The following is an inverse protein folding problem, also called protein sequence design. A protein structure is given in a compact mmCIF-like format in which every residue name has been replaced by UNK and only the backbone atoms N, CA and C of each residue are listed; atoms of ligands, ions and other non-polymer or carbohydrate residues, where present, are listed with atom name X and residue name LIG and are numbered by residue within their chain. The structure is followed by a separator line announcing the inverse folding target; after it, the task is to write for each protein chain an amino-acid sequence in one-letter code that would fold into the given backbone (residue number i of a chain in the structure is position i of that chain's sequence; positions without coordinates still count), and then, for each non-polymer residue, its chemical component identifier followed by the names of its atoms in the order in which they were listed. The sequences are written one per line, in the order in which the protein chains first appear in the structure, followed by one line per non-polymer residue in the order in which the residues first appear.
data_IF_392117607448
#
_entry.id   IF_392117607448
#
_cell.length_a   1.000
_cell.length_b   1.000
_cell.length_c   1.000
_cell.angle_alpha   90.00
_cell.angle_beta   90.00
_cell.angle_gamma   90.00
#
_symmetry.space_group_name_H-M   'P 1'
#
loop_
_entity.id
_entity.type
_entity.pdbx_description
1 polymer ?
#
# COMPACT_ATOMS: atom_id res chain seq x y z
N UNK A 1 22.00 7.56 17.69
CA UNK A 1 21.54 8.22 16.26
C UNK A 1 21.10 6.93 15.13
N UNK A 2 19.99 6.52 15.15
CA UNK A 2 19.84 5.59 14.46
C UNK A 2 19.17 6.61 12.88
N UNK A 3 20.10 6.49 12.07
CA UNK A 3 19.60 7.87 10.88
C UNK A 3 17.94 7.50 9.92
N UNK A 4 17.99 6.02 10.30
CA UNK A 4 16.46 5.37 9.59
C UNK A 4 15.56 6.26 10.56
N UNK A 5 15.41 5.72 11.90
CA UNK A 5 14.45 5.65 12.68
C UNK A 5 14.56 7.16 12.73
N UNK A 6 15.21 8.37 12.57
CA UNK A 6 15.63 9.98 12.60
C UNK A 6 14.33 10.64 11.53
N UNK A 7 15.35 9.71 10.38
CA UNK A 7 14.73 10.06 9.10
C UNK A 7 12.78 9.33 9.05
N UNK A 8 12.47 8.01 9.32
CA UNK A 8 11.48 7.98 9.40
C UNK A 8 10.30 8.75 10.38
N UNK A 9 10.70 9.33 11.50
CA UNK A 9 10.44 10.45 12.36
C UNK A 9 9.99 11.98 11.93
N UNK A 10 11.07 12.10 10.53
CA UNK A 10 10.83 13.38 10.12
C UNK A 10 9.81 13.87 8.35
N UNK A 11 9.35 12.24 8.47
CA UNK A 11 8.06 12.43 7.54
C UNK A 11 6.77 12.96 8.20
N UNK A 12 6.14 14.35 7.44
CA UNK A 12 4.49 14.04 8.06
C UNK A 12 3.99 13.34 8.67
N UNK A 13 3.00 13.29 8.94
CA UNK A 13 1.99 11.66 9.66
C UNK A 13 0.83 11.83 8.59
N UNK A 14 1.15 12.05 7.53
CA UNK A 14 -0.05 11.68 6.67
C UNK A 14 0.53 10.87 5.76
N UNK A 15 1.90 11.58 5.10
CA UNK A 15 2.40 10.86 4.04
C UNK A 15 3.22 9.37 5.25
N UNK A 16 3.46 9.47 6.26
CA UNK A 16 3.99 7.71 7.10
C UNK A 16 2.94 7.07 7.34
N UNK A 17 1.49 7.70 7.58
CA UNK A 17 0.55 6.79 7.29
C UNK A 17 0.08 5.68 6.21
N UNK A 18 0.35 6.82 4.96
CA UNK A 18 0.09 6.42 3.76
C UNK A 18 1.32 5.37 3.45
N UNK A 19 2.53 5.89 3.34
CA UNK A 19 3.73 5.21 3.43
C UNK A 19 3.68 3.50 3.77
N UNK A 20 3.15 3.81 5.34
CA UNK A 20 3.26 2.43 6.38
C UNK A 20 2.19 1.48 5.34
N UNK A 21 0.96 1.89 5.44
CA UNK A 21 -0.11 1.14 5.02
C UNK A 21 0.13 0.31 3.37
N UNK A 22 0.87 1.64 2.32
CA UNK A 22 0.92 0.59 1.30
C UNK A 22 2.01 -0.37 1.38
N UNK A 23 3.01 -0.70 2.31
CA UNK A 23 3.85 -1.07 2.72
C UNK A 23 3.45 -2.73 3.35
N UNK A 24 2.75 -2.22 4.66
CA UNK A 24 1.95 -3.43 5.07
C UNK A 24 0.96 -4.00 4.00
N UNK A 25 0.13 -3.63 3.28
CA UNK A 25 -1.10 -4.35 2.39
C UNK A 25 -0.67 -5.60 1.37
N UNK A 26 0.78 -4.48 1.21
CA UNK A 26 1.19 -5.62 0.23
C UNK A 26 1.28 -7.29 1.31
N UNK A 27 1.97 -7.26 1.97
CA UNK A 27 2.45 -8.13 3.08
C UNK A 27 1.58 -8.57 3.39
N UNK A 28 0.39 -7.98 3.70
CA UNK A 28 -0.46 -9.35 4.44
C UNK A 28 -0.84 -9.93 3.29
N UNK A 29 -1.76 -9.68 2.08
CA UNK A 29 -1.59 -10.39 0.88
C UNK A 29 -0.91 -11.56 0.45
N UNK A 30 0.75 -11.25 0.62
CA UNK A 30 1.68 -11.88 0.49
C UNK A 30 1.79 -13.27 1.54
N UNK A 31 1.16 -12.61 2.93
CA UNK A 31 1.10 -13.88 3.85
C UNK A 31 0.01 -14.96 3.82
N UNK A 32 -0.72 -14.49 2.99
CA UNK A 32 -1.95 -15.28 2.37
C UNK A 32 -3.06 -15.49 3.93
N UNK A 33 -3.13 -13.93 4.26
CA UNK A 33 -4.05 -13.42 5.71
C UNK A 33 -5.50 -13.38 4.89
N UNK A 34 -5.20 -12.50 3.95
CA UNK A 34 -6.11 -12.40 3.09
C UNK A 34 -6.30 -12.48 1.65
N UNK A 35 -7.53 -13.31 1.16
CA UNK A 35 -7.31 -13.90 -0.27
C UNK A 35 -7.05 -12.48 -0.87
N UNK A 36 -6.23 -12.32 -2.27
CA UNK A 36 -5.93 -11.50 -2.72
C UNK A 36 -6.66 -10.80 -3.95
N UNK A 37 -7.87 -11.68 -4.16
CA UNK A 37 -8.73 -11.48 -4.56
C UNK A 37 -9.95 -10.11 -4.05
N UNK A 38 -9.88 -10.26 -2.72
CA UNK A 38 -10.37 -9.26 -1.85
C UNK A 38 -9.83 -7.59 -2.33
N UNK A 39 -8.45 -7.51 -3.05
CA UNK A 39 -7.76 -6.21 -2.90
C UNK A 39 -7.56 -5.78 -4.43
N UNK A 40 -8.13 -6.75 -5.45
CA UNK A 40 -9.04 -5.97 -6.87
C UNK A 40 -10.10 -5.66 -6.59
N UNK A 41 -10.36 -4.45 -7.41
CA UNK A 41 -11.28 -3.58 -7.67
C UNK A 41 -12.33 -4.19 -8.53
N UNK A 42 -13.38 -5.14 -8.30
CA UNK A 42 -14.76 -5.09 -8.71
C UNK A 42 -15.78 -4.35 -8.66
N UNK A 43 -16.06 -3.20 -9.81
CA UNK A 43 -16.86 -2.04 -9.33
C UNK A 43 -18.39 -2.87 -9.12
N UNK A 44 -18.67 -4.16 -9.62
CA UNK A 44 -20.14 -4.87 -9.40
C UNK A 44 -19.98 -5.00 -7.60
N UNK A 45 -19.11 -5.73 -7.19
CA UNK A 45 -18.87 -5.99 -6.07
C UNK A 45 -18.85 -4.52 -5.13
N UNK A 46 -18.51 -3.70 -4.78
CA UNK A 46 -18.04 -2.18 -4.46
C UNK A 46 -19.48 -1.58 -4.36
N UNK A 47 -20.20 -1.47 -5.85
CA UNK A 47 -21.14 -0.73 -6.11
C UNK A 47 -22.57 -1.42 -5.11
N UNK A 48 -22.80 -2.06 -5.81
CA UNK A 48 -23.92 -3.32 -5.49
C UNK A 48 -24.11 -4.39 -4.37
N UNK A 49 -22.77 -4.53 -3.87
CA UNK A 49 -22.77 -4.89 -2.19
C UNK A 49 -22.29 -4.31 -1.05
N UNK A 50 -22.09 -2.80 -1.49
CA UNK A 50 -21.69 -1.70 -0.73
C UNK A 50 -20.33 -2.44 0.31
N UNK A 51 -18.95 -2.64 -0.66
CA UNK A 51 -17.98 -3.17 0.11
C UNK A 51 -16.86 -1.95 -0.52
N UNK A 52 -17.26 -1.10 0.78
CA UNK A 52 -16.97 0.38 0.09
C UNK A 52 -14.82 0.34 0.76
N UNK A 53 -14.76 -0.55 1.66
CA UNK A 53 -13.52 -0.75 1.74
C UNK A 53 -12.72 -1.14 0.87
N UNK A 54 -12.69 -2.12 0.04
CA UNK A 54 -12.22 -2.85 -1.05
C UNK A 54 -11.28 -1.44 -1.99
N UNK A 55 -12.27 -0.32 -2.18
CA UNK A 55 -11.80 0.45 -2.66
C UNK A 55 -10.85 1.43 -2.28
N UNK A 56 -10.59 1.37 -0.55
CA UNK A 56 -9.64 2.40 -0.21
C UNK A 56 -8.64 0.90 -0.46
N UNK A 57 -8.49 0.01 0.09
CA UNK A 57 -7.36 -1.17 0.15
C UNK A 57 -6.63 -1.51 -1.28
N UNK A 58 -7.37 -1.23 -2.43
CA UNK A 58 -7.21 -1.34 -4.00
C UNK A 58 -6.45 -0.29 -4.19
N UNK A 59 -6.27 0.80 -3.36
CA UNK A 59 -5.45 1.92 -3.50
C UNK A 59 -4.20 1.67 -2.96
N UNK A 60 -4.12 1.05 -1.72
CA UNK A 60 -2.59 0.61 -1.29
C UNK A 60 -2.36 -0.20 -1.66
N UNK A 61 -3.31 -1.91 -2.70
CA UNK A 61 -2.59 -2.82 -3.15
C UNK A 61 -1.74 -2.55 -4.22
N UNK A 62 -0.42 -2.67 -4.00
CA UNK A 62 0.27 -3.25 -5.48
C UNK A 62 0.33 -4.51 -5.36
N UNK A 63 0.52 -5.13 -6.49
CA UNK A 63 1.14 -6.71 -6.21
C UNK A 63 2.18 -6.51 -6.68
N UNK A 64 3.10 -7.54 -5.58
CA UNK A 64 4.36 -7.28 -5.42
C UNK A 64 5.09 -9.07 -5.49
N UNK A 65 5.15 -9.30 -7.32
CA UNK A 65 5.37 -10.82 -8.13
C UNK A 65 6.91 -10.78 -7.55
N UNK A 66 7.68 -11.51 -8.42
CA UNK A 66 9.80 -11.79 -8.25
C UNK A 66 9.46 -10.31 -9.51
N UNK A 67 8.99 -10.23 -10.60
CA UNK A 67 9.30 -9.19 -11.48
C UNK A 67 9.05 -7.80 -11.19
N UNK A 68 7.84 -7.98 -10.30
CA UNK A 68 6.87 -6.54 -10.00
C UNK A 68 7.67 -5.52 -9.12
N UNK A 69 8.41 -6.12 -8.26
CA UNK A 69 8.78 -5.67 -6.87
C UNK A 69 10.02 -4.50 -6.96
N UNK A 70 10.88 -4.65 -8.00
CA UNK A 70 11.23 -2.69 -8.73
C UNK A 70 10.74 -1.71 -8.93
N UNK A 71 9.83 -1.99 -9.64
CA UNK A 71 7.98 -1.34 -10.03
C UNK A 71 7.98 -0.86 -8.43
N UNK A 72 7.53 -1.57 -7.42
CA UNK A 72 7.11 -1.25 -6.35
C UNK A 72 7.74 -0.39 -5.47
N UNK A 73 8.85 -0.55 -5.61
CA UNK A 73 10.07 0.35 -4.93
C UNK A 73 10.23 1.61 -5.35
N UNK A 74 10.29 1.88 -6.53
CA UNK A 74 10.14 3.14 -7.35
C UNK A 74 8.65 3.67 -7.33
N UNK A 75 7.84 2.98 -6.88
CA UNK A 75 6.20 3.80 -7.04
C UNK A 75 6.60 3.90 -5.35
N UNK A 76 7.04 3.58 -4.62
CA UNK A 76 7.26 4.29 -2.98
C UNK A 76 8.08 4.77 -3.05
N UNK A 77 9.13 5.19 -3.82
CA UNK A 77 10.27 5.95 -3.94
C UNK A 77 9.60 7.78 -4.56
N UNK A 78 8.53 7.54 -5.09
CA UNK A 78 7.59 8.74 -6.38
C UNK A 78 6.62 8.85 -4.77
N UNK A 79 6.15 7.81 -4.18
CA UNK A 79 5.33 8.58 -2.82
C UNK A 79 6.09 9.36 -1.66
N UNK A 80 7.15 8.85 -1.59
CA UNK A 80 7.56 9.64 -0.71
C UNK A 80 8.23 11.25 -1.29
N UNK A 81 9.03 11.43 -2.80
CA UNK A 81 8.93 12.42 -2.98
C UNK A 81 8.29 13.22 -3.36
N UNK A 82 7.21 12.79 -3.72
CA UNK A 82 6.11 14.17 -4.47
C UNK A 82 5.32 14.34 -2.72
N UNK A 83 5.15 13.37 -1.63
CA UNK A 83 4.47 13.74 -0.25
C UNK A 83 5.12 14.71 0.96
N UNK A 84 6.78 15.22 0.03
CA UNK A 84 7.47 15.76 0.86
C UNK A 84 7.68 17.17 0.56
#
# INVERSE_FOLDING_TARGET
MSDIGDWFRSIPAITHYWFTTTREVPLVGKLGLISLAYFILWPEASLYCFQIWRSITATFFAPVDPGTGSLYLVNLYFLYQYST
#
